data_IF_509229244651
#
_entry.id   IF_509229244651
#
_cell.length_a   1.000
_cell.length_b   1.000
_cell.length_c   1.000
_cell.angle_alpha   90.00
_cell.angle_beta   90.00
_cell.angle_gamma   90.00
#
_symmetry.space_group_name_H-M   'P 1'
#
loop_
_entity.id
_entity.type
_entity.pdbx_description
1 polymer ?
#
# COMPACT_ATOMS: atom_id res chain seq x y z
N UNK A 1 -10.80 -11.96 -5.39
CA UNK A 1 -11.76 -10.99 -5.07
C UNK A 1 -10.70 -9.70 -5.21
N UNK A 2 -11.63 -8.91 -5.52
CA UNK A 2 -10.92 -7.18 -5.57
C UNK A 2 -10.96 -6.98 -3.98
N UNK A 3 -10.13 -6.35 -3.39
CA UNK A 3 -10.57 -5.73 -2.15
C UNK A 3 -10.68 -4.05 -2.09
N UNK A 4 -11.64 -4.06 -1.78
CA UNK A 4 -12.59 -2.82 -2.38
C UNK A 4 -11.97 -1.00 -1.97
N UNK A 5 -11.29 -1.45 -0.93
CA UNK A 5 -10.34 0.27 -0.95
C UNK A 5 -8.88 -0.23 -1.08
N UNK A 6 -8.34 -1.17 -1.46
CA UNK A 6 -6.71 -1.71 -1.70
C UNK A 6 -6.62 -1.38 -3.42
N UNK A 7 -5.54 -1.09 -3.37
CA UNK A 7 -4.51 -1.27 -4.83
C UNK A 7 -3.21 -1.62 -4.39
N UNK A 8 -3.15 -2.92 -5.38
CA UNK A 8 -2.16 -3.90 -4.86
C UNK A 8 -1.43 -4.18 -6.63
N UNK A 9 0.00 -3.99 -6.10
CA UNK A 9 0.90 -4.03 -7.46
C UNK A 9 2.57 -4.72 -7.55
N UNK A 10 2.65 -5.40 -8.00
CA UNK A 10 3.97 -6.00 -8.65
C UNK A 10 5.10 -5.58 -9.50
N UNK A 11 5.39 -4.58 -8.94
CA UNK A 11 6.93 -4.34 -9.98
C UNK A 11 8.44 -4.40 -9.14
N UNK A 12 9.43 -4.68 -10.24
CA UNK A 12 11.03 -4.76 -9.90
C UNK A 12 11.15 -5.29 -9.09
N UNK A 13 10.60 -6.74 -8.54
CA UNK A 13 10.44 -7.41 -7.38
C UNK A 13 9.51 -7.28 -5.94
N UNK A 14 9.27 -6.26 -5.95
CA UNK A 14 8.79 -5.40 -4.89
C UNK A 14 7.28 -5.71 -4.96
N UNK A 15 6.47 -6.00 -3.96
CA UNK A 15 5.00 -6.06 -3.88
C UNK A 15 4.79 -4.87 -2.60
N UNK A 16 4.29 -3.99 -3.58
CA UNK A 16 3.00 -2.70 -2.96
C UNK A 16 1.58 -2.74 -3.07
N UNK A 17 1.23 -2.59 -1.67
CA UNK A 17 -0.15 -2.40 -0.92
C UNK A 17 -0.83 -1.45 -0.34
N UNK A 18 -1.25 -0.77 -1.41
CA UNK A 18 -2.01 1.44 -1.46
C UNK A 18 -3.26 0.61 -0.40
N UNK A 19 -3.26 1.30 0.74
CA UNK A 19 -4.75 0.67 1.38
C UNK A 19 -5.25 2.05 1.64
N UNK A 20 -6.70 2.38 1.25
CA UNK A 20 -6.98 3.57 1.57
C UNK A 20 -7.75 3.42 3.44
N UNK A 21 -7.36 4.07 4.36
CA UNK A 21 -7.81 2.80 5.41
C UNK A 21 -8.75 4.41 6.31
N UNK A 22 -8.92 5.39 6.05
CA UNK A 22 -9.93 5.99 5.90
C UNK A 22 -10.53 6.92 5.12
N UNK A 23 -10.97 7.89 4.88
CA UNK A 23 -11.48 8.80 3.94
C UNK A 23 -10.65 9.76 3.52
N UNK A 24 -9.46 10.04 4.63
CA UNK A 24 -8.12 11.15 4.41
C UNK A 24 -7.02 10.51 4.47
N UNK A 25 -6.76 9.02 5.07
CA UNK A 25 -5.54 8.34 4.84
C UNK A 25 -4.67 6.94 4.29
N UNK A 26 -4.20 7.18 3.59
CA UNK A 26 -3.68 6.38 2.82
C UNK A 26 -2.01 5.69 3.07
N UNK A 27 -2.19 4.28 3.31
CA UNK A 27 -1.22 3.56 3.46
C UNK A 27 -0.29 2.61 2.40
N UNK A 28 0.69 3.31 2.11
CA UNK A 28 1.41 2.25 1.04
C UNK A 28 2.59 1.07 2.35
N UNK A 29 2.23 -0.44 1.44
CA UNK A 29 3.47 -1.10 2.22
C UNK A 29 4.07 -1.43 1.24
N UNK A 30 5.06 -1.48 1.08
CA UNK A 30 6.28 -1.83 0.37
C UNK A 30 6.99 -3.05 0.88
N UNK A 31 6.75 -4.17 0.58
CA UNK A 31 7.48 -5.56 0.44
C UNK A 31 8.29 -5.99 -0.27
N UNK A 32 9.94 -6.61 0.29
CA UNK A 32 10.87 -6.58 -0.85
C UNK A 32 11.86 -8.21 0.62
N UNK A 33 12.04 -8.93 0.05
CA UNK A 33 12.45 -10.07 0.82
C UNK A 33 12.36 -10.40 2.02
N UNK A 34 11.29 -10.19 2.45
CA UNK A 34 11.02 -9.70 4.28
C UNK A 34 11.50 -8.75 4.56
N UNK A 35 11.53 -7.55 4.18
CA UNK A 35 11.54 -6.43 4.62
C UNK A 35 10.70 -5.78 4.27
N UNK A 36 9.96 -4.84 5.20
CA UNK A 36 8.55 -4.02 5.07
C UNK A 36 8.77 -2.54 5.30
N UNK A 37 8.94 -1.64 4.09
CA UNK A 37 8.68 -0.22 4.05
C UNK A 37 6.99 0.25 4.50
N UNK A 38 6.96 1.20 5.32
CA UNK A 38 5.65 1.76 5.33
C UNK A 38 5.50 3.09 5.47
N UNK A 39 4.72 3.56 4.50
CA UNK A 39 4.50 5.44 4.33
C UNK A 39 3.13 5.53 4.18
N UNK A 40 2.79 6.34 5.51
CA UNK A 40 1.12 7.19 5.61
C UNK A 40 1.19 8.01 5.03
N UNK A 41 0.02 8.37 4.38
CA UNK A 41 0.04 9.95 3.42
C UNK A 41 -1.64 10.41 3.84
N UNK A 42 -1.38 11.44 4.24
CA UNK A 42 -2.39 12.51 4.62
C UNK A 42 -3.35 13.40 3.12
N UNK A 43 -4.78 12.79 2.87
CA UNK A 43 -5.20 13.97 1.62
C UNK A 43 -5.15 15.34 1.75
N UNK A 44 -4.66 15.78 0.98
CA UNK A 44 -4.89 17.40 1.01
C UNK A 44 -5.57 18.19 0.04
#
# INVERSE_FOLDING_TARGET
MRESNKLTTFLNGIEYVTELTDANTLVNTMTLSGMSYKRTSKRM
#
